data_IF_245771366422
#
_entry.id   IF_245771366422
#
_cell.length_a   1.000
_cell.length_b   1.000
_cell.length_c   1.000
_cell.angle_alpha   90.00
_cell.angle_beta   90.00
_cell.angle_gamma   90.00
#
_symmetry.space_group_name_H-M   'P 1'
#
loop_
_entity.id
_entity.type
_entity.pdbx_description
1 polymer ?
#
# COMPACT_ATOMS: atom_id res chain seq x y z
N UNK A 1 38.18 27.27 2.62
CA UNK A 1 38.31 26.19 2.34
C UNK A 1 36.67 26.18 3.30
N UNK A 2 34.63 25.77 2.51
CA UNK A 2 33.89 26.02 2.65
C UNK A 2 34.18 24.57 2.87
N UNK A 3 33.35 24.89 4.81
CA UNK A 3 33.17 23.13 5.08
C UNK A 3 31.52 23.00 4.31
N UNK A 4 31.24 21.84 3.96
CA UNK A 4 30.26 21.40 3.46
C UNK A 4 29.28 20.40 4.44
N UNK A 5 28.24 20.68 5.04
CA UNK A 5 27.83 19.77 6.24
C UNK A 5 27.08 18.91 5.55
N UNK A 6 27.75 17.68 6.38
CA UNK A 6 27.52 15.91 6.54
C UNK A 6 26.54 16.19 6.54
N UNK A 7 25.45 15.55 5.82
CA UNK A 7 24.34 15.53 6.12
C UNK A 7 24.33 14.32 6.56
N UNK A 8 23.98 13.95 7.74
CA UNK A 8 23.72 12.54 8.44
C UNK A 8 22.84 11.60 8.00
N UNK A 9 23.34 10.26 7.22
CA UNK A 9 22.18 9.75 7.08
C UNK A 9 20.68 9.57 8.00
N UNK A 10 19.49 10.44 7.71
CA UNK A 10 18.29 9.61 8.60
C UNK A 10 18.28 8.41 8.50
N UNK A 11 17.98 7.83 9.37
CA UNK A 11 17.44 6.42 9.47
C UNK A 11 17.00 5.41 8.43
N UNK A 12 16.28 4.59 8.21
CA UNK A 12 15.75 3.69 7.41
C UNK A 12 14.75 4.58 7.39
N UNK A 13 14.53 4.60 5.35
CA UNK A 13 13.49 5.29 4.89
C UNK A 13 12.28 5.17 5.79
N UNK A 14 11.57 5.76 6.33
CA UNK A 14 9.78 5.24 6.80
C UNK A 14 9.08 5.16 5.47
N UNK A 15 9.08 3.37 5.40
CA UNK A 15 8.24 2.85 4.24
C UNK A 15 7.13 2.93 4.88
N UNK A 16 5.87 2.64 4.40
CA UNK A 16 4.55 2.75 4.12
C UNK A 16 3.93 1.60 3.00
N UNK A 17 3.09 1.42 4.46
CA UNK A 17 1.94 0.20 3.08
C UNK A 17 0.59 0.77 3.67
N UNK A 18 -0.43 0.30 2.77
CA UNK A 18 -1.75 0.66 2.41
C UNK A 18 -2.34 -1.10 2.57
N UNK A 19 -3.20 -1.17 4.09
CA UNK A 19 -3.90 -2.27 4.10
C UNK A 19 -4.95 -2.09 3.43
N UNK A 20 -5.41 -3.58 2.77
CA UNK A 20 -7.04 -3.74 1.99
C UNK A 20 -7.29 -5.06 2.12
N UNK A 21 -8.29 -5.32 2.70
CA UNK A 21 -9.12 -6.63 2.43
C UNK A 21 -10.04 -6.37 0.85
N UNK A 22 -9.41 -7.61 0.28
CA UNK A 22 -9.83 -7.22 -0.72
C UNK A 22 -11.63 -8.00 -1.46
N UNK A 23 -12.25 -8.19 -0.42
CA UNK A 23 -13.05 -8.32 -0.37
C UNK A 23 -14.30 -6.97 -0.23
N UNK A 24 -13.42 -5.81 -0.10
CA UNK A 24 -14.72 -4.93 -0.08
C UNK A 24 -14.58 -4.01 -1.28
N UNK A 25 -13.56 -4.63 -2.60
CA UNK A 25 -13.77 -3.64 -3.75
C UNK A 25 -14.65 -4.78 -4.72
N UNK A 26 -15.37 -6.21 -3.85
CA UNK A 26 -15.98 -6.76 -4.96
C UNK A 26 -17.56 -5.58 -5.17
N UNK A 27 -17.78 -5.90 -6.51
CA UNK A 27 -19.06 -4.89 -6.84
C UNK A 27 -18.54 -3.20 -6.76
N UNK A 28 -17.43 -2.95 -6.68
CA UNK A 28 -16.96 -1.48 -6.48
C UNK A 28 -16.68 -1.02 -7.81
N UNK A 29 -16.36 0.23 -8.61
CA UNK A 29 -15.73 0.46 -9.37
C UNK A 29 -13.79 0.58 -9.28
N UNK A 30 -13.94 0.33 -8.29
CA UNK A 30 -11.74 -0.04 -7.87
C UNK A 30 -11.63 -1.47 -8.82
N UNK A 31 -12.80 -2.10 -8.34
CA UNK A 31 -12.74 -3.45 -8.63
C UNK A 31 -11.99 -3.92 -9.90
N UNK A 32 -12.23 -3.29 -11.24
CA UNK A 32 -11.93 -3.49 -12.25
C UNK A 32 -9.90 -2.73 -12.21
N UNK A 33 -10.02 -1.43 -11.99
CA UNK A 33 -8.68 -1.45 -11.83
C UNK A 33 -7.90 -2.10 -11.12
N UNK A 34 -7.98 -2.55 -10.01
CA UNK A 34 -7.63 -3.65 -8.71
C UNK A 34 -6.98 -4.65 -10.07
N UNK A 35 -8.20 -5.30 -10.42
CA UNK A 35 -8.40 -7.22 -11.31
C UNK A 35 -6.89 -6.52 -12.65
N UNK A 36 -6.27 -5.53 -12.88
CA UNK A 36 -5.85 -5.21 -13.97
C UNK A 36 -4.61 -4.73 -13.17
N UNK A 37 -4.01 -3.88 -12.22
CA UNK A 37 -2.93 -3.83 -11.54
C UNK A 37 -2.57 -4.85 -10.80
N UNK A 38 -3.19 -5.69 -10.34
CA UNK A 38 -2.86 -6.57 -8.89
C UNK A 38 -1.80 -7.76 -9.56
N UNK A 39 -1.99 -7.60 -10.54
CA UNK A 39 -0.36 -8.91 -11.31
C UNK A 39 0.27 -8.33 -10.97
N UNK A 40 0.78 -6.67 -11.56
CA UNK A 40 1.55 -5.91 -11.88
C UNK A 40 2.67 -5.74 -10.27
N UNK A 41 1.55 -5.64 -9.30
CA UNK A 41 1.99 -5.45 -8.05
C UNK A 41 2.45 -6.74 -6.92
N UNK A 42 1.87 -8.07 -7.70
CA UNK A 42 2.49 -8.41 -7.07
C UNK A 42 3.61 -9.67 -7.89
N UNK A 43 3.81 -9.27 -9.14
CA UNK A 43 5.46 -9.33 -9.77
C UNK A 43 6.71 -8.20 -9.45
N UNK A 44 6.06 -6.92 -9.00
CA UNK A 44 6.87 -5.95 -8.46
C UNK A 44 7.49 -6.18 -7.04
N UNK A 45 6.94 -7.68 -6.06
CA UNK A 45 6.80 -7.65 -4.75
C UNK A 45 5.92 -6.63 -3.85
N UNK A 46 5.54 -5.90 -4.55
CA UNK A 46 4.51 -4.56 -3.66
C UNK A 46 3.34 -4.96 -3.45
N UNK A 47 3.04 -6.48 -3.40
CA UNK A 47 1.69 -7.37 -2.54
C UNK A 47 2.46 -8.20 -1.42
N UNK A 48 2.08 -7.95 -0.33
CA UNK A 48 1.96 -9.08 0.65
C UNK A 48 0.87 -9.01 0.89
N UNK A 49 0.28 -10.98 0.91
CA UNK A 49 -0.71 -11.30 1.46
C UNK A 49 -0.50 -11.61 3.13
N UNK A 50 -1.41 -10.84 3.71
CA UNK A 50 -1.57 -10.71 5.14
C UNK A 50 -2.25 -12.06 5.70
N UNK A 51 -3.49 -12.10 4.94
CA UNK A 51 -4.36 -13.73 5.71
C UNK A 51 -4.59 -13.57 4.19
N UNK A 52 -5.11 -14.88 3.49
CA UNK A 52 -6.05 -15.65 2.73
C UNK A 52 -7.49 -15.97 3.39
N UNK A 53 -8.49 -15.52 2.80
CA UNK A 53 -9.69 -16.51 2.79
C UNK A 53 -10.80 -16.24 1.98
N UNK A 54 -11.82 -16.71 2.01
CA UNK A 54 -13.02 -16.48 1.40
C UNK A 54 -13.65 -15.67 1.80
N UNK A 55 -14.08 -14.35 1.16
CA UNK A 55 -14.04 -14.32 -0.02
C UNK A 55 -13.21 -13.71 -0.76
N UNK A 56 -11.84 -12.65 -0.24
CA UNK A 56 -11.27 -12.16 -0.41
C UNK A 56 -9.59 -12.14 0.17
N UNK A 57 -8.41 -11.60 -0.15
CA UNK A 57 -7.63 -11.73 0.70
C UNK A 57 -7.29 -10.23 1.70
N UNK A 58 -6.74 -10.46 2.79
CA UNK A 58 -6.48 -9.13 3.24
C UNK A 58 -4.73 -9.10 2.63
N UNK A 59 -5.07 -7.62 2.10
CA UNK A 59 -3.10 -7.67 1.89
C UNK A 59 -2.56 -6.53 2.19
N UNK A 60 -1.29 -6.27 2.00
CA UNK A 60 -0.36 -5.20 2.14
C UNK A 60 0.04 -4.28 0.91
N UNK A 61 0.10 -3.62 0.47
CA UNK A 61 0.67 -2.80 -0.59
C UNK A 61 1.57 -2.02 -0.37
N UNK A 62 2.54 -2.06 -0.79
CA UNK A 62 4.10 -1.67 -0.39
C UNK A 62 5.43 -2.10 -0.84
N UNK A 63 6.75 -1.60 -0.34
CA UNK A 63 7.04 -0.44 0.37
C UNK A 63 6.23 0.80 -0.30
N UNK A 64 5.93 1.66 0.25
CA UNK A 64 5.34 3.37 -0.61
C UNK A 64 6.42 4.44 0.36
N UNK A 65 6.61 5.59 0.17
CA UNK A 65 6.55 6.36 0.72
C UNK A 65 5.28 6.94 0.87
N UNK A 66 5.18 7.68 2.40
CA UNK A 66 4.23 8.67 3.05
C UNK A 66 2.83 8.84 1.74
N UNK A 67 4.24 9.88 0.99
CA UNK A 67 2.90 10.20 0.41
C UNK A 67 2.53 9.74 -0.77
N UNK A 68 2.86 8.41 -1.52
CA UNK A 68 2.20 7.43 -2.39
C UNK A 68 1.19 7.05 -1.41
N UNK A 69 1.41 6.33 0.00
CA UNK A 69 0.35 5.20 0.63
C UNK A 69 -0.63 6.71 0.55
N UNK A 70 -0.60 7.31 1.28
CA UNK A 70 -1.79 8.53 0.97
C UNK A 70 -2.73 8.50 -0.40
N UNK A 71 -1.89 8.86 -1.18
CA UNK A 71 -2.44 8.56 -2.60
C UNK A 71 -3.13 7.74 -2.87
N UNK A 72 -2.60 6.32 -2.59
CA UNK A 72 -3.17 5.00 -2.65
C UNK A 72 -4.75 4.91 -2.15
N UNK A 73 -4.56 5.40 -1.18
CA UNK A 73 -5.63 5.36 0.04
C UNK A 73 -6.70 6.26 -0.63
N UNK A 74 -6.15 7.46 -0.89
CA UNK A 74 -7.22 8.95 -1.21
C UNK A 74 -7.82 7.87 -2.58
N UNK A 75 -7.17 7.80 -3.50
CA UNK A 75 -7.39 7.02 -4.97
C UNK A 75 -8.80 5.83 -4.57
N UNK A 76 -8.36 4.68 -3.92
CA UNK A 76 -9.78 3.88 -3.19
C UNK A 76 -11.02 4.46 -2.59
N UNK A 77 -10.42 5.80 -1.87
CA UNK A 77 -11.75 5.66 -1.29
C UNK A 77 -12.60 6.77 -2.38
N UNK A 78 -11.98 7.63 -3.04
CA UNK A 78 -12.45 8.07 -4.56
C UNK A 78 -13.25 6.91 -5.41
N UNK A 79 -13.02 5.92 -5.18
CA UNK A 79 -13.57 4.83 -5.81
C UNK A 79 -14.54 3.87 -5.17
N UNK A 80 -15.12 4.96 -3.90
CA UNK A 80 -15.73 3.75 -3.50
C UNK A 80 -15.92 2.63 -2.57
N UNK A 81 -14.29 2.92 -2.09
CA UNK A 81 -13.65 1.58 -0.94
C UNK A 81 -14.60 2.58 0.23
N UNK A 82 -14.86 2.06 1.38
CA UNK A 82 -14.99 2.77 2.61
C UNK A 82 -13.67 3.04 3.53
N UNK A 83 -13.58 4.08 3.99
CA UNK A 83 -12.24 4.82 4.70
C UNK A 83 -11.80 3.77 5.76
N UNK A 84 -12.61 2.92 6.57
CA UNK A 84 -12.15 1.68 7.50
C UNK A 84 -11.80 0.62 7.29
N UNK A 85 -12.21 0.68 5.79
CA UNK A 85 -11.45 -0.47 5.24
C UNK A 85 -9.91 -0.64 4.34
N UNK A 86 -9.78 0.88 3.95
CA UNK A 86 -8.18 0.78 4.06
C UNK A 86 -7.25 1.81 4.83
N UNK A 87 -6.21 0.92 5.64
CA UNK A 87 -5.45 1.51 6.68
C UNK A 87 -3.83 1.84 6.23
N UNK A 88 -3.64 2.98 6.15
CA UNK A 88 -2.05 3.24 6.32
C UNK A 88 -1.50 2.32 7.75
N UNK A 89 -0.19 1.79 7.20
CA UNK A 89 0.78 1.46 8.09
C UNK A 89 1.85 1.58 8.03
N UNK A 90 2.49 1.52 8.79
CA UNK A 90 4.35 1.14 8.53
C UNK A 90 4.95 0.35 7.89
N UNK A 91 5.43 -0.35 7.03
CA UNK A 91 5.76 -1.62 6.45
C UNK A 91 6.69 -2.21 7.33
N UNK A 92 6.25 -3.73 7.34
CA UNK A 92 6.84 -4.16 8.18
C UNK A 92 7.62 -5.44 7.03
N UNK A 93 9.16 -5.21 6.75
CA UNK A 93 9.26 -6.51 6.19
C UNK A 93 8.85 -7.65 6.54
N UNK A 94 8.35 -8.59 6.27
CA UNK A 94 8.00 -9.96 6.70
C UNK A 94 9.66 -10.68 6.98
N UNK A 95 9.58 -11.27 8.38
CA UNK A 95 11.02 -11.29 8.65
C UNK A 95 11.78 -12.68 8.10
#
# INVERSE_FOLDING_TARGET
MLAYPVSTPQGPPRIWAVILNELVLAGRPCADWWQLYRPRFETSGQVTVLGSGVPGDLIQLGPYDRETADFIRGHLIEHDVPQGAVKIRRWKAKP
#
